data_IF_638449825948
#
_entry.id   IF_638449825948
#
_cell.length_a   1.000
_cell.length_b   1.000
_cell.length_c   1.000
_cell.angle_alpha   90.00
_cell.angle_beta   90.00
_cell.angle_gamma   90.00
#
_symmetry.space_group_name_H-M   'P 1'
#
loop_
_entity.id
_entity.type
_entity.pdbx_description
1 polymer ?
#
# COMPACT_ATOMS: atom_id res chain seq x y z
N UNK A 1 -33.96 8.08 -17.54
CA UNK A 1 -32.48 8.46 -17.41
C UNK A 1 -32.23 9.56 -16.74
N UNK A 2 -31.21 9.60 -16.04
CA UNK A 2 -30.64 10.54 -14.83
C UNK A 2 -30.40 12.16 -16.15
N UNK A 3 -31.06 13.10 -15.65
CA UNK A 3 -30.36 14.78 -16.65
C UNK A 3 -29.35 14.97 -15.94
N UNK A 4 -28.18 15.79 -17.26
CA UNK A 4 -27.13 15.75 -17.03
C UNK A 4 -26.38 16.97 -16.01
N UNK A 5 -27.21 17.64 -14.96
CA UNK A 5 -27.56 18.00 -14.15
C UNK A 5 -27.18 17.19 -12.93
N UNK A 6 -27.85 16.22 -12.48
CA UNK A 6 -27.53 15.34 -11.97
C UNK A 6 -26.05 14.61 -11.50
N UNK A 7 -25.86 14.00 -12.68
CA UNK A 7 -24.91 13.43 -12.95
C UNK A 7 -23.40 14.12 -12.99
N UNK A 8 -23.14 15.49 -13.31
CA UNK A 8 -22.39 16.72 -12.72
C UNK A 8 -22.41 16.46 -11.56
N UNK A 9 -23.52 16.84 -10.95
CA UNK A 9 -23.52 17.24 -9.46
C UNK A 9 -23.01 15.72 -8.47
N UNK A 10 -23.28 14.71 -9.23
CA UNK A 10 -22.78 13.35 -8.35
C UNK A 10 -21.60 13.11 -8.65
N UNK A 11 -20.89 13.59 -10.13
CA UNK A 11 -19.39 13.78 -10.11
C UNK A 11 -18.86 14.18 -9.44
N UNK A 12 -19.16 15.81 -8.90
CA UNK A 12 -18.32 16.57 -8.12
C UNK A 12 -18.51 16.29 -7.05
N UNK A 13 -19.52 15.65 -6.39
CA UNK A 13 -19.63 15.28 -4.50
C UNK A 13 -18.75 13.99 -4.56
N UNK A 14 -18.75 12.90 -5.59
CA UNK A 14 -17.42 11.82 -5.47
C UNK A 14 -16.52 12.13 -5.47
N UNK A 15 -16.54 13.13 -6.83
CA UNK A 15 -14.49 13.45 -6.77
C UNK A 15 -14.07 14.47 -5.11
N UNK A 16 -15.21 15.22 -4.52
CA UNK A 16 -14.72 16.38 -3.35
C UNK A 16 -14.76 14.75 -2.38
N UNK A 17 -15.36 14.26 -2.36
CA UNK A 17 -14.88 13.20 -1.07
C UNK A 17 -14.12 11.85 -1.57
N UNK A 18 -13.54 11.82 -2.21
CA UNK A 18 -12.51 11.04 -2.80
C UNK A 18 -10.87 11.80 -2.35
N UNK A 19 -11.03 13.25 -2.83
CA UNK A 19 -9.89 14.21 -2.38
C UNK A 19 -10.19 14.60 -0.95
N UNK A 20 -11.39 14.26 -0.36
CA UNK A 20 -11.45 14.66 1.58
C UNK A 20 -10.88 13.98 2.09
N UNK A 21 -11.48 12.40 1.51
CA UNK A 21 -10.55 11.40 2.68
C UNK A 21 -9.26 11.20 1.50
N UNK A 22 -8.52 11.33 1.21
CA UNK A 22 -7.10 11.39 0.44
C UNK A 22 -6.59 12.67 1.48
N UNK A 23 -6.78 13.55 1.79
CA UNK A 23 -6.26 14.54 2.51
C UNK A 23 -6.63 13.88 3.81
N UNK A 24 -7.43 13.63 4.53
CA UNK A 24 -7.74 12.96 6.25
C UNK A 24 -6.75 12.37 5.98
N UNK A 25 -6.19 11.13 4.85
CA UNK A 25 -5.87 9.95 5.32
C UNK A 25 -4.41 10.82 5.49
N UNK A 26 -4.22 11.62 4.22
CA UNK A 26 -2.47 12.04 4.19
C UNK A 26 -2.35 12.85 5.64
N UNK A 27 -3.17 13.49 6.08
CA UNK A 27 -3.87 14.35 7.70
C UNK A 27 -2.67 13.19 8.61
N UNK A 28 -3.83 12.10 8.62
CA UNK A 28 -3.35 11.42 9.92
C UNK A 28 -1.90 10.56 9.67
N UNK A 29 -1.84 10.14 8.47
CA UNK A 29 -0.21 9.54 8.35
C UNK A 29 0.73 10.46 8.82
N UNK A 30 0.71 12.19 8.31
CA UNK A 30 1.89 13.33 8.83
C UNK A 30 1.70 13.57 10.12
N UNK A 31 0.27 13.09 11.13
CA UNK A 31 0.15 13.24 12.48
C UNK A 31 1.09 11.94 13.09
N UNK A 32 1.07 10.84 12.36
CA UNK A 32 1.88 9.10 13.03
C UNK A 32 3.28 9.83 13.14
N UNK A 33 3.55 9.82 12.23
CA UNK A 33 5.22 10.93 11.92
C UNK A 33 5.64 11.31 13.07
N UNK A 34 4.73 12.23 12.88
CA UNK A 34 5.08 13.61 14.11
C UNK A 34 5.35 13.02 15.18
N UNK A 35 4.25 12.17 15.61
CA UNK A 35 4.18 11.24 17.02
C UNK A 35 5.30 10.84 17.38
N UNK A 36 5.19 10.18 16.19
CA UNK A 36 6.49 9.05 16.07
C UNK A 36 8.22 9.81 16.42
N UNK A 37 7.99 10.49 15.67
CA UNK A 37 9.46 11.95 16.01
C UNK A 37 9.47 12.26 17.16
N UNK A 38 8.36 12.56 17.84
CA UNK A 38 8.44 13.44 19.49
C UNK A 38 8.65 12.38 20.24
N UNK A 39 8.30 11.27 19.85
CA UNK A 39 8.86 9.79 21.25
C UNK A 39 9.84 9.38 20.88
N UNK A 40 10.76 9.97 19.73
CA UNK A 40 12.09 9.49 19.72
C UNK A 40 12.01 7.99 19.36
N UNK A 41 11.51 7.62 17.99
CA UNK A 41 10.77 6.51 17.45
C UNK A 41 11.39 6.22 15.94
N UNK A 42 11.64 7.91 15.77
CA UNK A 42 11.97 7.93 14.47
C UNK A 42 12.75 9.20 14.17
N UNK A 43 13.57 9.54 13.12
CA UNK A 43 14.65 10.29 13.72
C UNK A 43 15.59 10.56 13.99
N UNK A 44 15.97 9.90 15.10
CA UNK A 44 17.48 9.56 15.66
C UNK A 44 18.61 10.00 15.77
N UNK A 45 18.62 9.25 14.74
CA UNK A 45 20.60 9.08 14.53
C UNK A 45 20.66 8.72 12.75
N UNK A 46 19.63 9.51 12.04
CA UNK A 46 19.79 9.41 10.68
C UNK A 46 18.98 8.60 9.45
N UNK A 47 19.87 8.54 8.49
CA UNK A 47 18.78 7.97 7.60
C UNK A 47 19.15 6.50 7.23
N UNK A 48 20.37 5.81 8.69
CA UNK A 48 20.68 4.67 8.49
C UNK A 48 20.41 3.57 9.73
N UNK A 49 19.39 4.60 10.74
CA UNK A 49 19.41 4.13 11.99
C UNK A 49 19.31 2.44 12.58
N UNK A 50 18.29 1.96 11.58
CA UNK A 50 18.42 0.09 11.37
C UNK A 50 19.42 -0.68 11.20
N UNK A 51 20.69 0.18 10.20
CA UNK A 51 22.18 -0.47 10.26
C UNK A 51 22.55 -0.24 11.32
N UNK A 52 22.60 0.89 11.69
CA UNK A 52 23.62 1.11 13.40
C UNK A 52 22.68 0.45 14.48
N UNK A 53 21.53 -0.12 14.95
CA UNK A 53 21.06 -1.05 16.09
C UNK A 53 21.44 -1.97 15.06
N UNK A 54 21.64 -2.62 14.35
CA UNK A 54 22.03 -4.04 13.60
C UNK A 54 23.14 -3.80 14.07
N UNK A 55 24.50 -3.09 14.10
CA UNK A 55 25.52 -3.29 14.40
C UNK A 55 25.87 -3.25 15.62
N UNK A 56 24.94 -2.63 15.98
CA UNK A 56 24.99 -2.46 17.98
C UNK A 56 24.63 -4.19 18.40
N UNK A 57 23.47 -4.54 18.13
CA UNK A 57 23.34 -6.29 18.26
C UNK A 57 24.48 -7.15 17.58
N UNK A 58 24.80 -6.58 16.87
CA UNK A 58 25.60 -7.94 16.25
C UNK A 58 26.79 -7.78 16.87
N UNK A 59 27.24 -6.53 17.60
CA UNK A 59 28.44 -6.58 18.34
C UNK A 59 28.42 -7.18 19.55
N UNK A 60 27.07 -6.79 20.45
CA UNK A 60 26.79 -7.23 21.95
C UNK A 60 26.42 -9.11 21.61
N UNK A 61 25.45 -9.61 20.30
CA UNK A 61 25.36 -10.64 20.81
C UNK A 61 26.37 -12.05 19.94
N UNK A 62 27.26 -11.29 19.18
CA UNK A 62 27.66 -11.79 18.62
C UNK A 62 29.55 -11.57 18.21
N UNK A 63 30.28 -11.15 19.21
CA UNK A 63 31.63 -10.82 19.39
C UNK A 63 32.20 -11.62 18.38
N UNK A 64 33.28 -11.23 17.55
CA UNK A 64 34.25 -11.48 16.46
C UNK A 64 35.85 -12.21 17.11
N UNK A 65 35.62 -12.68 17.76
CA UNK A 65 37.51 -13.47 18.67
C UNK A 65 38.16 -13.16 17.52
N UNK A 66 38.02 -13.43 16.47
CA UNK A 66 39.01 -13.75 14.80
C UNK A 66 38.94 -12.96 13.93
N UNK A 67 38.68 -11.49 14.44
CA UNK A 67 38.82 -10.49 13.37
C UNK A 67 37.76 -10.95 11.69
N UNK A 68 37.25 -11.89 11.67
CA UNK A 68 36.42 -12.66 10.34
C UNK A 68 35.69 -11.62 9.57
N UNK A 69 35.09 -10.46 10.56
CA UNK A 69 34.23 -9.48 9.78
C UNK A 69 35.57 -8.33 9.51
N UNK A 70 36.26 -7.52 10.21
CA UNK A 70 36.73 -6.88 9.53
C UNK A 70 38.03 -7.55 8.50
N UNK A 71 38.22 -8.71 8.45
CA UNK A 71 39.03 -9.73 7.11
C UNK A 71 37.57 -9.99 6.12
N UNK A 72 36.77 -10.08 5.99
CA UNK A 72 35.66 -9.99 4.71
C UNK A 72 35.19 -9.03 4.36
N UNK A 73 35.50 -7.78 5.32
CA UNK A 73 35.37 -6.32 4.68
C UNK A 73 36.37 -5.75 3.88
N UNK A 74 38.02 -6.56 4.47
CA UNK A 74 39.13 -5.98 3.47
C UNK A 74 38.86 -6.52 2.55
N UNK A 75 38.66 -7.99 1.83
CA UNK A 75 38.48 -8.92 0.90
C UNK A 75 37.29 -8.34 0.34
N UNK A 76 36.40 -8.03 0.57
CA UNK A 76 35.43 -7.39 -0.35
C UNK A 76 35.35 -5.71 -0.58
N UNK A 77 36.47 -5.33 -0.06
CA UNK A 77 37.06 -3.95 -0.12
C UNK A 77 35.61 -2.78 -0.01
N UNK A 78 34.96 -3.24 1.16
CA UNK A 78 33.97 -2.53 2.26
C UNK A 78 32.65 -2.72 1.56
N UNK A 79 32.63 -3.60 0.34
CA UNK A 79 31.03 -3.88 -0.45
C UNK A 79 29.99 -4.72 0.37
N UNK A 80 30.92 -5.62 1.49
CA UNK A 80 30.00 -6.05 2.20
C UNK A 80 29.35 -5.24 2.83
N UNK A 81 29.80 -4.52 4.12
CA UNK A 81 29.04 -3.47 5.04
C UNK A 81 28.14 -2.55 4.52
N UNK A 82 28.60 -2.51 3.14
CA UNK A 82 27.64 -1.28 2.16
C UNK A 82 26.50 -1.99 1.51
N UNK A 83 26.67 -3.08 1.13
CA UNK A 83 25.22 -3.91 0.65
C UNK A 83 24.12 -4.46 1.45
N UNK A 84 24.87 -4.60 2.99
CA UNK A 84 23.95 -4.56 4.19
C UNK A 84 23.62 -2.97 4.09
N UNK A 85 24.10 -2.10 5.02
CA UNK A 85 23.59 -1.10 5.09
C UNK A 85 22.41 -0.52 4.29
N UNK A 86 22.74 -0.85 2.73
CA UNK A 86 21.69 -0.06 1.62
C UNK A 86 20.55 -1.12 1.48
N UNK A 87 20.67 -2.84 2.02
CA UNK A 87 19.57 -3.11 1.96
C UNK A 87 18.65 -2.82 3.24
N UNK A 88 19.14 -3.16 4.32
CA UNK A 88 18.57 -2.50 5.35
C UNK A 88 17.92 -0.62 5.28
N UNK A 89 18.46 0.20 4.77
CA UNK A 89 17.75 1.57 3.98
C UNK A 89 16.54 1.03 3.37
N UNK A 90 16.81 0.29 2.57
CA UNK A 90 15.51 0.01 1.93
C UNK A 90 13.78 -0.40 2.70
N UNK A 91 14.62 -1.01 3.87
CA UNK A 91 13.15 -1.45 4.82
C UNK A 91 12.88 0.08 5.82
N UNK A 92 14.39 0.58 5.89
CA UNK A 92 13.79 2.50 6.95
C UNK A 92 12.86 3.17 6.23
N UNK A 93 11.93 2.90 5.47
CA UNK A 93 10.72 3.56 4.53
C UNK A 93 10.34 4.70 5.79
N UNK A 94 9.63 4.82 7.23
CA UNK A 94 9.34 5.45 7.86
C UNK A 94 10.93 6.79 8.49
N UNK A 95 12.06 5.74 8.45
CA UNK A 95 13.05 6.59 8.50
C UNK A 95 13.26 8.02 7.91
N UNK A 96 13.37 7.35 6.78
CA UNK A 96 13.37 7.99 5.30
C UNK A 96 13.20 9.62 5.23
N UNK A 97 11.18 8.76 5.44
CA UNK A 97 10.26 10.26 5.37
C UNK A 97 10.62 10.92 6.72
N UNK A 98 10.81 10.28 7.82
CA UNK A 98 10.91 11.41 9.04
C UNK A 98 12.09 12.34 8.96
N UNK A 99 13.10 11.99 8.43
CA UNK A 99 14.50 12.34 8.24
C UNK A 99 14.48 13.65 7.75
N UNK A 100 13.89 13.39 6.21
CA UNK A 100 13.68 13.66 4.90
C UNK A 100 12.63 15.13 5.39
N UNK A 101 11.70 14.76 5.80
CA UNK A 101 10.84 15.57 6.32
C UNK A 101 11.38 16.87 7.19
N UNK A 102 12.25 16.60 8.42
CA UNK A 102 12.42 16.89 9.25
C UNK A 102 13.79 18.05 9.18
N UNK A 103 14.85 17.82 7.71
CA UNK A 103 15.16 18.26 6.45
C UNK A 103 14.70 19.61 5.99
N UNK A 104 13.51 19.14 4.99
CA UNK A 104 12.50 19.96 4.38
C UNK A 104 12.07 21.01 5.54
N UNK A 105 11.83 20.50 6.61
CA UNK A 105 10.89 21.72 7.54
C UNK A 105 12.31 22.79 8.01
N UNK A 106 13.54 22.74 8.31
CA UNK A 106 14.78 23.19 8.29
C UNK A 106 15.29 23.79 7.24
N UNK A 107 15.37 23.26 6.36
CA UNK A 107 16.08 23.75 5.01
C UNK A 107 15.77 24.42 3.73
N UNK A 108 14.45 24.28 3.80
CA UNK A 108 13.65 24.53 2.66
C UNK A 108 13.44 22.77 1.62
N UNK A 109 12.10 23.03 1.04
CA UNK A 109 12.59 21.64 0.12
C UNK A 109 13.62 21.95 -1.06
N UNK A 110 14.33 22.68 -1.62
CA UNK A 110 15.00 23.49 -2.81
C UNK A 110 16.16 22.81 -2.21
N UNK A 111 16.48 22.22 -0.85
CA UNK A 111 17.83 21.72 -0.39
C UNK A 111 17.61 20.63 -0.52
N UNK A 112 16.96 19.81 -0.96
CA UNK A 112 16.81 18.91 -1.44
C UNK A 112 17.10 18.11 -2.97
N UNK A 113 18.11 17.15 -3.08
CA UNK A 113 18.36 16.81 -4.68
C UNK A 113 17.39 16.24 -5.14
N UNK A 114 17.21 16.22 -6.79
CA UNK A 114 16.22 15.99 -7.36
C UNK A 114 16.26 14.17 -7.01
N UNK A 115 16.84 13.66 -6.68
CA UNK A 115 16.90 12.02 -6.74
C UNK A 115 16.32 11.91 -5.32
N UNK A 116 16.59 12.65 -3.96
CA UNK A 116 16.19 12.98 -2.70
C UNK A 116 14.30 12.72 -2.62
N UNK A 117 13.81 13.99 -3.53
CA UNK A 117 12.28 14.21 -3.54
C UNK A 117 12.54 12.59 -4.40
N UNK A 118 12.48 12.13 -5.22
CA UNK A 118 12.42 11.39 -6.26
C UNK A 118 11.69 10.07 -4.58
N UNK A 119 13.12 9.67 -3.77
CA UNK A 119 12.96 9.16 -2.85
C UNK A 119 12.10 9.15 -1.72
N UNK A 120 11.81 10.47 -1.52
CA UNK A 120 10.94 10.86 -0.52
C UNK A 120 9.54 10.83 -1.18
N UNK A 121 8.80 11.12 -2.59
CA UNK A 121 7.94 10.76 -2.50
C UNK A 121 7.36 9.58 -2.70
N UNK A 122 8.42 8.76 -2.89
CA UNK A 122 8.01 7.04 -3.26
C UNK A 122 7.56 6.30 -1.69
N UNK A 123 8.47 7.20 -1.01
CA UNK A 123 8.36 6.51 0.23
C UNK A 123 7.27 6.66 1.30
N UNK A 124 6.62 8.12 0.89
CA UNK A 124 5.33 8.98 1.21
C UNK A 124 4.20 8.05 0.84
N UNK A 125 4.31 7.86 -0.52
CA UNK A 125 3.51 7.18 -1.03
C UNK A 125 3.39 5.66 -1.03
N UNK A 126 4.26 5.24 -0.94
CA UNK A 126 4.28 3.58 0.04
C UNK A 126 3.62 3.11 1.07
N UNK A 127 3.80 4.48 2.02
CA UNK A 127 3.38 4.33 3.48
C UNK A 127 1.88 4.85 3.18
N UNK A 128 1.63 5.62 2.49
CA UNK A 128 0.11 6.03 2.32
C UNK A 128 -0.23 4.92 1.87
N UNK A 129 0.00 3.96 0.72
CA UNK A 129 -0.57 2.86 0.36
C UNK A 129 -0.80 1.62 1.77
N UNK A 130 0.17 1.55 2.80
CA UNK A 130 0.27 0.88 3.62
C UNK A 130 -1.16 1.24 4.32
N UNK A 131 -1.19 2.26 4.60
CA UNK A 131 -2.40 2.60 5.76
C UNK A 131 -4.01 3.29 5.23
N UNK A 132 -3.91 3.38 3.72
CA UNK A 132 -5.01 3.29 2.96
C UNK A 132 -5.54 2.05 2.94
N UNK A 133 -4.92 1.00 3.13
CA UNK A 133 -5.71 0.09 2.63
C UNK A 133 -6.25 -0.75 3.57
N UNK A 134 -6.06 -0.97 4.83
CA UNK A 134 -6.81 -1.41 6.12
C UNK A 134 -7.73 -0.53 6.07
N UNK A 135 -7.96 0.93 5.83
CA UNK A 135 -9.22 2.03 6.01
C UNK A 135 -10.01 1.42 4.99
N UNK A 136 -9.90 1.65 3.74
CA UNK A 136 -10.78 1.58 2.36
C UNK A 136 -11.27 0.14 3.16
N UNK A 137 -10.73 -1.18 3.09
CA UNK A 137 -10.88 -2.22 3.73
C UNK A 137 -12.18 -2.96 4.87
N UNK A 138 -11.68 -2.04 5.59
CA UNK A 138 -12.88 -1.88 6.64
C UNK A 138 -13.88 -0.86 6.33
N UNK A 139 -13.94 0.30 5.56
CA UNK A 139 -14.95 0.93 5.06
C UNK A 139 -15.61 -0.19 4.33
N UNK A 140 -15.04 -0.85 2.82
CA UNK A 140 -15.85 -1.76 2.34
C UNK A 140 -16.69 -3.15 3.03
N UNK A 141 -15.85 -3.42 4.49
CA UNK A 141 -16.15 -4.36 4.84
C UNK A 141 -17.52 -4.59 5.55
N UNK A 142 -17.35 -2.95 6.12
CA UNK A 142 -18.55 -2.31 7.19
C UNK A 142 -19.92 -2.24 6.10
N UNK A 143 -19.35 -1.80 5.19
CA UNK A 143 -20.84 -1.68 4.02
C UNK A 143 -21.09 -2.69 3.81
N UNK A 144 -20.40 -3.95 3.57
CA UNK A 144 -21.09 -5.11 3.34
C UNK A 144 -21.89 -5.85 4.53
N UNK A 145 -21.00 -5.87 5.41
CA UNK A 145 -21.64 -6.60 6.31
C UNK A 145 -23.00 -6.03 6.72
N UNK A 146 -23.09 -4.62 6.78
CA UNK A 146 -24.60 -4.11 6.70
C UNK A 146 -25.27 -4.39 5.77
N UNK A 147 -25.31 -4.23 4.75
CA UNK A 147 -25.86 -4.76 3.09
C UNK A 147 -26.52 -5.96 3.89
N UNK A 148 -25.68 -7.16 4.24
CA UNK A 148 -25.96 -8.70 3.88
C UNK A 148 -26.92 -8.75 5.36
N UNK A 149 -26.37 -7.96 6.56
CA UNK A 149 -26.86 -8.72 8.00
C UNK A 149 -28.76 -7.94 8.31
N UNK A 150 -28.58 -6.59 7.72
CA UNK A 150 -29.58 -6.21 8.04
C UNK A 150 -30.40 -6.04 7.18
N UNK A 151 -29.83 -5.35 5.71
CA UNK A 151 -30.81 -5.27 4.65
C UNK A 151 -31.05 -6.30 3.58
N UNK A 152 -30.81 -7.63 4.18
CA UNK A 152 -30.65 -8.47 3.26
C UNK A 152 -30.43 -7.90 1.69
N UNK A 153 -29.57 -6.93 1.29
CA UNK A 153 -29.29 -6.45 -0.40
C UNK A 153 -27.68 -6.86 -0.85
N UNK A 154 -27.24 -6.78 -1.61
CA UNK A 154 -25.82 -6.87 -2.43
C UNK A 154 -25.24 -7.95 -2.02
N UNK A 155 -25.99 -9.44 -1.76
CA UNK A 155 -25.35 -10.93 -1.26
C UNK A 155 -23.87 -10.63 -2.82
N UNK A 156 -24.88 -10.71 -3.75
CA UNK A 156 -23.87 -11.48 -5.10
C UNK A 156 -22.39 -10.77 -5.44
N UNK A 157 -22.48 -9.31 -4.44
CA UNK A 157 -21.33 -8.47 -4.74
C UNK A 157 -20.43 -8.99 -3.47
N UNK A 158 -21.08 -9.54 -2.11
CA UNK A 158 -20.20 -9.52 -0.95
C UNK A 158 -19.62 -10.90 -0.87
N UNK A 159 -20.27 -11.65 -2.26
CA UNK A 159 -19.57 -13.07 -2.24
C UNK A 159 -19.09 -13.66 -4.05
N UNK A 160 -18.84 -12.00 -4.24
CA UNK A 160 -18.32 -12.07 -5.80
C UNK A 160 -16.88 -12.82 -5.35
N UNK A 161 -16.13 -12.61 -4.70
CA UNK A 161 -14.57 -13.30 -5.11
C UNK A 161 -14.86 -15.08 -4.36
N UNK A 162 -15.79 -15.64 -3.91
CA UNK A 162 -16.22 -16.75 -3.27
C UNK A 162 -17.08 -17.63 -4.76
N UNK A 163 -15.52 -18.62 -5.12
CA UNK A 163 -15.96 -19.68 -6.22
C UNK A 163 -16.85 -20.88 -5.71
N UNK A 164 -18.31 -20.62 -6.02
CA UNK A 164 -18.81 -21.53 -5.97
C UNK A 164 -18.28 -22.66 -7.27
N UNK A 165 -18.09 -23.90 -7.13
CA UNK A 165 -17.34 -24.74 -8.36
C UNK A 165 -18.34 -25.62 -9.33
N UNK A 166 -20.06 -25.47 -8.87
CA UNK A 166 -20.87 -25.78 -9.69
C UNK A 166 -21.56 -24.82 -10.22
N UNK A 167 -21.13 -24.02 -10.23
CA UNK A 167 -22.40 -22.85 -11.07
C UNK A 167 -21.55 -22.21 -11.85
N UNK A 168 -21.68 -21.81 -12.80
CA UNK A 168 -20.90 -21.15 -14.29
C UNK A 168 -21.37 -20.36 -15.04
N UNK A 169 -21.33 -18.85 -15.26
CA UNK A 169 -21.75 -17.84 -15.83
C UNK A 169 -20.06 -17.16 -17.32
N UNK A 170 -21.16 -17.13 -18.30
CA UNK A 170 -20.26 -16.32 -19.62
C UNK A 170 -21.07 -15.28 -19.76
N UNK A 171 -20.42 -14.21 -19.71
CA UNK A 171 -20.78 -13.21 -20.08
C UNK A 171 -19.58 -12.99 -21.58
N UNK A 172 -20.69 -12.25 -22.77
CA UNK A 172 -20.00 -12.20 -23.91
C UNK A 172 -20.81 -10.87 -24.37
N UNK A 173 -19.70 -10.00 -24.31
CA UNK A 173 -19.95 -8.16 -24.81
C UNK A 173 -19.73 -8.47 -26.14
N UNK A 174 -20.73 -7.85 -27.11
CA UNK A 174 -20.96 -7.42 -28.37
C UNK A 174 -21.05 -6.09 -28.87
N UNK A 175 -19.56 -5.39 -29.77
CA UNK A 175 -20.16 -4.16 -29.78
C UNK A 175 -21.02 -4.03 -31.16
N UNK A 176 -21.80 -3.67 -31.44
CA UNK A 176 -22.63 -3.49 -33.25
C UNK A 176 -22.52 -2.64 -33.75
N UNK A 177 -22.32 -2.60 -34.88
CA UNK A 177 -22.03 -1.67 -36.37
C UNK A 177 -22.43 -0.49 -35.92
N UNK A 178 -23.39 -0.63 -34.73
CA UNK A 178 -23.75 1.49 -34.64
C UNK A 178 -23.11 1.74 -33.33
N UNK A 179 -22.39 0.74 -33.17
CA UNK A 179 -21.79 1.11 -31.44
C UNK A 179 -22.34 1.09 -30.32
N UNK A 180 -23.23 0.58 -30.36
CA UNK A 180 -24.10 0.02 -29.15
C UNK A 180 -23.77 -0.98 -28.46
N UNK A 181 -23.36 -1.43 -26.99
CA UNK A 181 -22.70 -2.79 -26.43
C UNK A 181 -23.91 -3.43 -25.96
N UNK A 182 -24.05 -4.74 -26.55
CA UNK A 182 -24.95 -5.73 -26.15
C UNK A 182 -24.37 -6.58 -25.29
N UNK A 183 -24.82 -6.99 -24.32
CA UNK A 183 -24.65 -7.77 -23.17
C UNK A 183 -25.45 -9.03 -23.17
N UNK A 184 -24.78 -10.73 -23.48
CA UNK A 184 -25.12 -11.71 -22.90
C UNK A 184 -24.63 -12.56 -22.32
N UNK A 185 -25.11 -12.51 -21.57
CA UNK A 185 -25.13 -13.29 -19.89
C UNK A 185 -25.39 -14.37 -19.56
N UNK A 186 -25.38 -16.13 -20.24
CA UNK A 186 -25.86 -17.30 -20.21
C UNK A 186 -25.05 -17.72 -18.64
N UNK A 187 -25.82 -18.29 -17.74
CA UNK A 187 -25.82 -19.01 -16.26
C UNK A 187 -25.91 -19.91 -16.55
N UNK A 188 -25.44 -20.79 -16.11
CA UNK A 188 -26.18 -22.29 -15.47
C UNK A 188 -25.68 -22.33 -14.06
N UNK A 189 -27.16 -22.75 -13.62
CA UNK A 189 -27.46 -22.67 -12.13
C UNK A 189 -26.45 -24.30 -11.57
N UNK A 190 -26.21 -25.35 -12.29
CA UNK A 190 -25.90 -26.33 -11.96
C UNK A 190 -24.81 -27.42 -12.99
N UNK A 191 -23.75 -27.18 -13.13
CA UNK A 191 -22.82 -28.02 -14.25
C UNK A 191 -22.56 -29.81 -13.38
N UNK A 192 -23.46 -30.53 -14.42
CA UNK A 192 -23.43 -31.89 -14.01
C UNK A 192 -21.69 -31.98 -14.26
N UNK A 193 -21.09 -32.69 -13.39
CA UNK A 193 -19.87 -33.51 -13.37
C UNK A 193 -20.56 -34.52 -14.22
N UNK A 194 -19.81 -34.86 -15.68
CA UNK A 194 -19.31 -35.95 -16.23
C UNK A 194 -18.40 -36.90 -15.42
N UNK A 195 -19.16 -38.46 -15.21
CA UNK A 195 -18.39 -39.28 -14.23
C UNK A 195 -16.66 -39.46 -14.46
N UNK A 196 -16.30 -39.15 -13.66
CA UNK A 196 -14.79 -39.75 -13.67
C UNK A 196 -14.90 -41.25 -13.64
N UNK A 197 -14.10 -42.00 -14.41
CA UNK A 197 -14.42 -43.48 -14.89
C UNK A 197 -13.08 -43.80 -13.47
N UNK A 198 -13.74 -44.87 -12.42
CA UNK A 198 -12.76 -45.18 -11.48
C UNK A 198 -11.68 -46.57 -11.98
#
# INVERSE_FOLDING_TARGET
>A
MVSWKKRLLIGILHVSAHLAAALILMLLMELGVEICIRHKLLATSGYHTLYQWYQSVESEHFPDPTGLRERIEQWTFGLYPACIKYLMSGFDVPEVMAVTRSNICKNGIDSLSRGGAVIYYASVFLYFWVLSTPVVSLILGSYLYISINWLHIHFDEAFSSLRIANYKSFTRFHINTKGDLEVFTLAVDKVRYLYYPQ
#
